data_IF_475051983100
#
_entry.id   IF_475051983100
#
_cell.length_a   1.000
_cell.length_b   1.000
_cell.length_c   1.000
_cell.angle_alpha   90.00
_cell.angle_beta   90.00
_cell.angle_gamma   90.00
#
_symmetry.space_group_name_H-M   'P 1'
#
loop_
_entity.id
_entity.type
_entity.pdbx_description
1 polymer ?
#
# COMPACT_ATOMS: atom_id res chain seq x y z
N UNK A 1 23.15 17.56 10.95
CA UNK A 1 22.00 16.94 11.43
C UNK A 1 21.30 15.80 10.82
N UNK A 2 21.01 14.82 12.14
CA UNK A 2 20.17 13.65 11.65
C UNK A 2 18.59 13.43 12.05
N UNK A 3 18.44 12.95 10.88
CA UNK A 3 16.73 12.84 11.26
C UNK A 3 16.49 11.21 11.07
N UNK A 4 15.81 11.07 12.44
CA UNK A 4 15.08 9.91 13.07
C UNK A 4 13.59 9.40 12.24
N UNK A 5 13.69 7.91 11.67
CA UNK A 5 13.16 7.77 10.40
C UNK A 5 12.43 6.40 11.38
N UNK A 6 10.93 6.59 12.05
CA UNK A 6 10.42 5.56 12.54
C UNK A 6 9.34 4.94 11.66
N UNK A 7 9.28 5.33 10.37
CA UNK A 7 8.79 4.08 9.48
C UNK A 7 8.77 2.78 9.83
N UNK A 8 8.15 1.36 9.05
CA UNK A 8 8.70 0.31 9.53
C UNK A 8 9.86 0.21 8.55
N UNK A 9 10.83 -0.69 8.57
CA UNK A 9 12.08 -1.17 8.14
C UNK A 9 12.62 -0.52 6.96
N UNK A 10 11.68 -1.32 6.12
CA UNK A 10 11.72 -1.37 4.77
C UNK A 10 11.34 0.03 4.21
N UNK A 11 10.02 0.31 4.24
CA UNK A 11 9.84 2.06 3.94
C UNK A 11 11.41 3.11 4.39
N UNK A 12 11.28 2.80 5.95
CA UNK A 12 12.75 3.59 6.18
C UNK A 12 14.00 3.36 5.89
N UNK A 13 14.51 2.54 5.34
CA UNK A 13 15.45 2.40 4.19
C UNK A 13 15.62 3.01 3.04
N UNK A 14 14.68 2.62 2.28
CA UNK A 14 13.67 3.62 1.06
C UNK A 14 14.14 5.02 1.31
N UNK A 15 13.17 5.62 2.55
CA UNK A 15 13.51 6.79 3.15
C UNK A 15 14.71 7.31 3.45
N UNK A 16 15.60 6.41 3.95
CA UNK A 16 17.02 7.19 4.22
C UNK A 16 18.08 6.74 2.91
N UNK A 17 18.24 6.26 1.94
CA UNK A 17 18.48 6.58 0.73
C UNK A 17 18.50 7.28 -0.25
N UNK A 18 17.15 8.05 0.34
CA UNK A 18 16.81 9.57 -0.78
C UNK A 18 17.34 10.64 0.26
N UNK A 19 17.45 10.98 1.36
CA UNK A 19 18.00 11.52 2.69
C UNK A 19 18.97 11.80 2.53
N UNK A 20 19.90 10.93 2.39
CA UNK A 20 21.08 10.33 2.44
C UNK A 20 22.01 11.13 1.36
N UNK A 21 21.21 11.00 -0.03
CA UNK A 21 21.39 11.68 -1.47
C UNK A 21 21.69 13.55 -1.18
N UNK A 22 20.83 13.82 -0.71
CA UNK A 22 20.96 15.26 -0.32
C UNK A 22 21.85 15.98 0.97
N UNK A 23 22.44 14.89 1.31
CA UNK A 23 23.32 15.41 2.64
C UNK A 23 22.51 14.85 4.10
N UNK A 24 21.74 14.66 4.27
CA UNK A 24 20.83 13.76 5.39
C UNK A 24 22.09 12.67 6.33
N UNK A 25 21.82 12.66 7.54
CA UNK A 25 22.03 11.26 8.16
C UNK A 25 20.70 11.07 8.52
N UNK A 26 20.91 9.93 8.92
CA UNK A 26 19.32 9.26 9.21
C UNK A 26 19.69 8.51 9.99
N UNK A 27 18.67 8.18 10.88
CA UNK A 27 18.89 6.93 12.08
C UNK A 27 16.71 6.25 12.04
N UNK A 28 17.46 5.27 11.63
CA UNK A 28 16.10 3.96 11.42
C UNK A 28 16.09 3.21 12.75
N UNK A 29 14.66 3.88 13.40
CA UNK A 29 14.47 3.45 14.31
C UNK A 29 12.47 2.92 14.00
N UNK A 30 12.54 2.09 13.64
CA UNK A 30 10.97 1.54 13.57
C UNK A 30 9.99 1.34 14.57
N UNK A 31 9.43 2.03 14.59
CA UNK A 31 7.80 1.83 15.63
C UNK A 31 7.00 1.10 15.48
N UNK A 32 6.72 0.92 14.24
CA UNK A 32 6.36 -0.34 13.24
C UNK A 32 6.55 -1.44 12.87
N UNK A 33 5.74 -2.39 13.06
CA UNK A 33 6.36 -3.69 12.40
C UNK A 33 4.93 -4.08 11.52
N UNK A 34 4.98 -4.38 10.35
CA UNK A 34 3.92 -4.70 9.21
C UNK A 34 4.05 -6.18 8.46
N UNK A 35 2.88 -6.66 9.33
CA UNK A 35 2.82 -8.55 9.07
C UNK A 35 1.57 -8.30 8.30
N UNK A 36 1.42 -9.90 8.01
CA UNK A 36 0.01 -9.93 7.67
C UNK A 36 -0.77 -10.62 8.98
N UNK A 37 -2.16 -10.55 8.59
CA UNK A 37 -2.52 -11.11 9.14
C UNK A 37 -3.88 -12.29 8.54
N UNK A 38 -4.25 -13.39 9.12
CA UNK A 38 -4.88 -14.54 8.28
C UNK A 38 -6.14 -14.16 8.69
N UNK A 39 -6.70 -13.96 7.31
CA UNK A 39 -8.24 -13.91 7.28
C UNK A 39 -8.95 -14.62 6.69
N UNK A 40 -10.02 -15.61 7.12
CA UNK A 40 -10.95 -16.11 6.16
C UNK A 40 -12.80 -15.48 5.84
N UNK A 41 -13.08 -16.56 4.81
CA UNK A 41 -14.51 -16.13 4.55
C UNK A 41 -14.73 -15.06 3.81
N UNK A 42 -13.94 -14.29 3.43
CA UNK A 42 -14.62 -12.92 2.94
C UNK A 42 -15.83 -13.52 1.97
N UNK A 43 -16.92 -12.61 2.34
CA UNK A 43 -18.00 -12.62 1.93
C UNK A 43 -18.19 -11.57 0.83
N UNK A 44 -17.72 -11.48 -0.24
CA UNK A 44 -18.00 -10.05 -1.46
C UNK A 44 -18.90 -10.91 -2.24
N UNK A 45 -19.67 -10.06 -2.90
CA UNK A 45 -20.08 -10.58 -4.23
C UNK A 45 -19.50 -9.44 -5.34
N UNK A 46 -19.45 -10.00 -6.47
CA UNK A 46 -19.19 -9.47 -7.71
C UNK A 46 -19.35 -7.56 -7.44
N UNK A 47 -20.80 -7.35 -7.17
CA UNK A 47 -21.15 -6.01 -7.31
C UNK A 47 -20.52 -4.82 -6.35
N UNK A 48 -19.83 -5.83 -4.71
CA UNK A 48 -19.22 -4.80 -4.34
C UNK A 48 -17.91 -4.12 -4.17
N UNK A 49 -17.61 -2.96 -3.82
CA UNK A 49 -16.07 -2.58 -4.02
C UNK A 49 -15.32 -2.80 -2.92
N UNK A 50 -14.35 -2.56 -3.39
CA UNK A 50 -12.97 -2.95 -2.35
C UNK A 50 -11.82 -1.92 -2.41
N UNK A 51 -11.85 -1.22 -0.75
CA UNK A 51 -11.13 -0.20 -0.62
C UNK A 51 -9.40 -0.59 -0.31
N UNK A 52 -8.41 -0.28 -0.35
CA UNK A 52 -6.90 -0.64 -0.43
C UNK A 52 -6.57 1.35 0.00
N UNK A 53 -6.54 1.61 1.15
CA UNK A 53 -5.97 2.65 2.31
C UNK A 53 -4.35 2.32 2.22
N UNK A 54 -3.58 1.35 1.81
CA UNK A 54 -2.31 1.65 2.13
C UNK A 54 -1.85 0.31 0.83
N UNK A 55 -0.39 0.60 0.64
CA UNK A 55 0.04 -0.40 -0.09
C UNK A 55 0.55 -1.42 0.80
N UNK A 56 0.94 -1.64 1.76
CA UNK A 56 0.83 -2.79 2.71
C UNK A 56 -0.23 -4.07 2.62
N UNK A 57 -1.39 -3.18 2.80
CA UNK A 57 -2.79 -4.09 2.93
C UNK A 57 -2.91 -4.13 1.11
N UNK A 58 -2.16 -3.77 -0.01
CA UNK A 58 -2.60 -4.31 -1.09
C UNK A 58 -1.40 -5.36 -0.72
N UNK A 59 -0.43 -5.34 -0.61
CA UNK A 59 0.74 -6.65 -1.02
C UNK A 59 0.53 -7.44 -0.43
N UNK A 60 -0.47 -7.42 1.02
CA UNK A 60 -1.18 -8.24 2.07
C UNK A 60 -2.00 -9.53 1.57
N UNK A 61 -2.96 -8.77 0.88
CA UNK A 61 -4.22 -8.99 0.22
C UNK A 61 -3.37 -10.53 -0.12
N UNK A 62 -4.26 -11.39 0.16
CA UNK A 62 -4.59 -12.69 -0.76
C UNK A 62 -5.47 -12.72 -1.84
N UNK A 63 -4.75 -12.48 -2.78
CA UNK A 63 -5.38 -12.48 -4.90
C UNK A 63 -6.11 -14.13 -4.55
N UNK A 64 -7.43 -13.80 -4.64
CA UNK A 64 -8.09 -14.94 -4.80
C UNK A 64 -9.46 -14.24 -6.58
N UNK A 65 -8.83 -14.98 -7.40
CA UNK A 65 -9.63 -14.69 -8.70
C UNK A 65 -10.87 -14.38 -8.83
N UNK A 66 -11.79 -14.84 -8.03
CA UNK A 66 -12.85 -14.14 -8.18
C UNK A 66 -13.25 -12.73 -7.69
N UNK A 67 -11.73 -11.92 -6.96
CA UNK A 67 -12.06 -10.35 -7.10
C UNK A 67 -11.38 -9.75 -8.23
N UNK A 68 -11.23 -10.52 -9.15
CA UNK A 68 -10.13 -9.70 -10.55
C UNK A 68 -11.16 -8.64 -11.17
N UNK A 69 -12.70 -9.14 -10.51
CA UNK A 69 -13.87 -8.02 -11.68
C UNK A 69 -14.12 -7.22 -10.42
N UNK A 70 -13.95 -7.25 -9.33
CA UNK A 70 -14.61 -6.41 -8.70
C UNK A 70 -13.89 -5.02 -8.63
N UNK A 71 -14.73 -3.89 -8.99
CA UNK A 71 -14.13 -2.58 -8.72
C UNK A 71 -13.08 -2.22 -7.05
N UNK A 72 -12.40 -1.66 -7.40
CA UNK A 72 -11.51 -1.13 -6.27
C UNK A 72 -10.90 0.20 -6.18
N UNK A 73 -10.95 0.66 -4.66
CA UNK A 73 -10.74 1.67 -5.11
C UNK A 73 -9.17 1.88 -4.16
N UNK A 74 -8.48 3.02 -4.48
CA UNK A 74 -6.93 2.65 -4.20
C UNK A 74 -6.56 4.36 -3.56
N UNK A 75 -5.76 4.34 -2.56
CA UNK A 75 -5.81 5.93 -2.02
C UNK A 75 -3.54 6.09 -2.42
N UNK A 76 -3.47 6.89 -3.05
CA UNK A 76 -1.75 6.36 -3.57
C UNK A 76 -1.40 5.65 -4.79
N UNK A 77 -0.60 6.16 -5.60
CA UNK A 77 -0.02 5.22 -6.75
C UNK A 77 1.16 4.08 -6.60
N UNK A 78 1.20 3.90 -5.45
CA UNK A 78 2.19 2.94 -4.97
C UNK A 78 0.78 1.75 -4.86
N UNK A 79 -0.23 1.93 -3.99
CA UNK A 79 -0.98 1.01 -3.87
C UNK A 79 -1.49 0.91 -5.05
N UNK A 80 -2.06 1.77 -6.52
CA UNK A 80 -2.68 1.24 -7.36
C UNK A 80 -1.38 0.46 -8.26
N UNK A 81 -0.82 0.98 -8.05
CA UNK A 81 0.31 0.12 -8.54
C UNK A 81 0.36 -1.31 -8.32
N UNK A 82 0.84 -1.69 -7.43
CA UNK A 82 0.43 -2.92 -6.82
C UNK A 82 -0.40 -3.65 -6.95
N UNK A 83 -1.99 -3.31 -7.09
CA UNK A 83 -3.48 -3.66 -7.30
C UNK A 83 -3.34 -3.75 -8.89
N UNK A 84 -2.82 -3.21 -9.73
CA UNK A 84 -2.24 -3.44 -11.32
C UNK A 84 -1.77 -4.41 -11.52
N UNK A 85 -0.51 -5.05 -10.86
CA UNK A 85 0.25 -6.03 -10.96
C UNK A 85 -0.19 -7.22 -10.56
N UNK A 86 -1.67 -7.02 -9.67
CA UNK A 86 -2.59 -8.26 -9.05
C UNK A 86 -3.53 -8.47 -9.69
N UNK A 87 -3.65 -7.65 -11.12
CA UNK A 87 -4.49 -8.10 -11.80
C UNK A 87 -6.28 -7.43 -12.03
N UNK A 88 -5.85 -7.18 -11.00
CA UNK A 88 -7.57 -5.99 -11.01
C UNK A 88 -8.49 -5.42 -11.58
N UNK A 89 -9.24 -4.90 -12.53
CA UNK A 89 -9.55 -4.75 -13.86
C UNK A 89 -9.89 -2.96 -13.50
N UNK A 90 -10.75 -3.13 -12.78
CA UNK A 90 -11.55 -1.65 -12.40
C UNK A 90 -10.44 -0.83 -10.93
N UNK A 91 -9.57 -0.09 -11.15
CA UNK A 91 -9.50 0.26 -10.01
C UNK A 91 -9.67 2.25 -10.00
N UNK A 92 -9.98 2.76 -8.97
CA UNK A 92 -10.34 3.89 -9.34
C UNK A 92 -8.91 4.31 -8.23
N UNK A 93 -8.65 5.09 -8.94
CA UNK A 93 -7.60 5.85 -7.48
C UNK A 93 -7.91 7.47 -7.48
N UNK A 94 -8.56 6.99 -5.50
CA UNK A 94 -8.73 8.12 -4.70
C UNK A 94 -7.92 9.79 -4.89
N UNK A 95 -6.93 9.49 -5.03
CA UNK A 95 -6.37 10.50 -5.19
C UNK A 95 -6.67 11.44 -6.52
N UNK A 96 -6.26 10.51 -7.09
CA UNK A 96 -6.94 11.67 -8.59
C UNK A 96 -8.43 12.41 -8.48
N UNK A 97 -9.77 11.85 -7.24
CA UNK A 97 -10.92 12.15 -7.84
C UNK A 97 -11.25 12.69 -6.70
N UNK A 98 -10.68 12.79 -5.27
CA UNK A 98 -11.06 13.40 -4.10
C UNK A 98 -10.75 15.08 -3.81
N UNK A 99 -10.08 15.63 -4.80
CA UNK A 99 -9.43 16.73 -4.67
C UNK A 99 -10.52 18.02 -5.70
N UNK A 100 -11.34 16.80 -6.23
CA UNK A 100 -12.20 17.46 -7.45
C UNK A 100 -13.94 17.26 -6.34
#
# INVERSE_FOLDING_TARGET
>A
MKILLTRPIYDSIITSKTLSKIGFETLIVPFLEISSVNYEGLKISKSDYIMFTSKNAANFFKFEKQFRNNSVFSVGSETKNILEEKDFKKIINADENLEK
#
